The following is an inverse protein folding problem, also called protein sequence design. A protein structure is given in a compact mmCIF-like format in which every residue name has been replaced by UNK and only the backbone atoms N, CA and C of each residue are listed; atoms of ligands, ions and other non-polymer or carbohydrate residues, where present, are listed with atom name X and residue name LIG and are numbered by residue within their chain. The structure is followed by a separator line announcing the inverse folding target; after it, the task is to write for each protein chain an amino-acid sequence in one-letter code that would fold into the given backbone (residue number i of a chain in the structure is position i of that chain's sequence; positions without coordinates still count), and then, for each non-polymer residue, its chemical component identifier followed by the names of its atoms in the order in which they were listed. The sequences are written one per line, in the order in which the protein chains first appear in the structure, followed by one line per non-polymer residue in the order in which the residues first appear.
data_IF_398624780629
#
_entry.id   IF_398624780629
#
_cell.length_a   1.000
_cell.length_b   1.000
_cell.length_c   1.000
_cell.angle_alpha   90.00
_cell.angle_beta   90.00
_cell.angle_gamma   90.00
#
_symmetry.space_group_name_H-M   'P 1'
#
loop_
_entity.id
_entity.type
_entity.pdbx_description
1 polymer ?
#
# COMPACT_ATOMS: atom_id res chain seq x y z
N UNK A 1 10.06 17.18 4.86
CA UNK A 1 9.93 15.09 4.67
C UNK A 1 9.44 14.94 3.52
N UNK A 2 10.70 13.73 3.89
CA UNK A 2 10.65 12.74 2.78
C UNK A 2 9.76 11.28 2.88
N UNK A 3 9.96 10.66 1.78
CA UNK A 3 9.16 9.16 1.59
C UNK A 3 10.09 8.22 1.40
N UNK A 4 9.79 6.90 1.72
CA UNK A 4 10.97 5.61 1.35
C UNK A 4 10.05 4.65 0.84
N UNK A 5 10.60 4.03 -0.14
CA UNK A 5 10.54 3.19 -0.78
C UNK A 5 11.27 1.67 -0.47
N UNK A 6 11.30 0.34 0.12
CA UNK A 6 12.19 -0.37 0.56
C UNK A 6 12.50 -1.13 -0.21
N UNK A 7 13.46 -1.62 -0.39
CA UNK A 7 14.16 -3.15 -1.27
C UNK A 7 14.42 -3.88 -0.18
N UNK A 8 14.22 -4.93 -0.12
CA UNK A 8 14.73 -6.35 0.58
C UNK A 8 16.02 -6.80 0.22
N UNK A 9 15.79 -7.98 -0.06
CA UNK A 9 17.50 -8.81 0.11
C UNK A 9 17.94 -7.85 -1.01
N UNK A 10 19.55 -8.04 -1.50
CA UNK A 10 20.37 -7.62 -2.03
C UNK A 10 20.77 -7.61 -3.71
N UNK A 11 19.97 -9.05 -4.01
CA UNK A 11 19.46 -9.38 -5.27
C UNK A 11 18.60 -9.12 -6.14
N UNK A 12 17.17 -8.53 -5.59
CA UNK A 12 16.22 -7.53 -5.73
C UNK A 12 16.69 -6.10 -6.35
N UNK A 13 17.15 -5.86 -5.05
CA UNK A 13 17.21 -4.36 -4.99
C UNK A 13 18.09 -4.24 -5.89
N UNK A 14 19.04 -4.40 -6.57
CA UNK A 14 20.27 -4.10 -7.33
C UNK A 14 19.73 -4.17 -8.67
N UNK A 15 19.09 -5.10 -9.37
CA UNK A 15 18.16 -4.84 -10.96
C UNK A 15 17.15 -3.54 -10.44
N UNK A 16 16.43 -3.83 -10.17
CA UNK A 16 15.30 -2.79 -9.99
C UNK A 16 15.70 -1.94 -9.61
N UNK A 17 16.62 -1.14 -8.25
CA UNK A 17 16.91 -0.09 -8.36
C UNK A 17 17.97 0.61 -9.55
N UNK A 18 18.55 -0.06 -10.36
CA UNK A 18 19.36 0.18 -11.45
C UNK A 18 18.05 0.87 -12.25
N UNK A 19 17.23 0.09 -12.30
CA UNK A 19 16.18 0.54 -13.38
C UNK A 19 15.58 1.89 -12.67
N UNK A 20 15.45 2.31 -11.66
CA UNK A 20 14.70 3.49 -11.04
C UNK A 20 15.21 4.49 -11.03
N UNK A 21 16.58 4.41 -11.13
CA UNK A 21 17.94 5.25 -11.71
C UNK A 21 17.42 6.03 -13.01
N UNK A 22 17.15 5.19 -13.90
CA UNK A 22 16.51 5.05 -15.22
C UNK A 22 14.98 6.06 -15.59
N UNK A 23 14.80 5.22 -14.97
CA UNK A 23 13.02 5.16 -15.13
C UNK A 23 12.58 6.12 -14.12
N UNK A 24 12.47 6.24 -13.19
CA UNK A 24 11.64 6.51 -11.66
C UNK A 24 11.20 5.25 -11.30
N UNK A 25 10.27 6.06 -10.33
CA UNK A 25 9.54 4.32 -9.57
C UNK A 25 8.16 4.55 -10.18
N UNK A 26 8.03 3.46 -10.45
CA UNK A 26 6.08 3.15 -10.62
C UNK A 26 5.91 1.58 -10.44
N UNK A 27 4.69 1.18 -10.39
CA UNK A 27 4.29 -0.24 -10.29
C UNK A 27 5.34 -1.19 -10.43
N UNK A 28 5.60 -1.56 -11.68
CA UNK A 28 6.58 -2.73 -12.40
C UNK A 28 8.05 -2.56 -11.44
N UNK A 29 8.44 -1.45 -11.00
CA UNK A 29 9.51 -1.36 -10.50
C UNK A 29 9.58 -1.80 -8.78
N UNK A 30 8.54 -1.53 -8.08
CA UNK A 30 8.45 -1.77 -6.92
C UNK A 30 9.04 -2.85 -6.57
N UNK A 31 9.19 -3.10 -4.91
CA UNK A 31 9.83 -4.10 -3.98
C UNK A 31 8.92 -5.05 -4.13
N UNK A 32 9.13 -6.65 -3.60
CA UNK A 32 8.41 -7.25 -2.82
C UNK A 32 7.65 -7.24 -1.41
N UNK A 33 8.69 -6.41 -1.21
CA UNK A 33 8.56 -6.09 0.71
C UNK A 33 7.19 -4.83 0.64
N UNK A 34 7.26 -3.93 -0.26
CA UNK A 34 6.62 -2.96 -0.63
C UNK A 34 5.43 -2.56 -1.89
N UNK A 35 4.65 -3.61 -2.27
CA UNK A 35 4.31 -3.76 -3.64
C UNK A 35 3.52 -2.44 -4.23
N UNK A 36 2.06 -2.89 -4.54
CA UNK A 36 1.49 -1.92 -5.21
C UNK A 36 -0.03 -2.26 -4.48
N UNK A 37 -1.01 -1.67 -4.61
CA UNK A 37 -2.14 -2.05 -4.53
C UNK A 37 -2.34 -1.63 -2.41
N UNK A 38 -1.90 -2.11 -2.10
CA UNK A 38 -1.71 -2.14 -0.12
C UNK A 38 -3.31 -2.87 -0.01
N UNK A 39 -4.20 -2.40 0.71
CA UNK A 39 -5.30 -3.18 1.33
C UNK A 39 -6.20 -2.96 0.08
N UNK A 40 -6.16 -1.99 -0.85
CA UNK A 40 -6.93 -1.50 -1.76
C UNK A 40 -7.31 -2.73 -3.04
N UNK A 41 -5.93 -3.71 -3.53
CA UNK A 41 -5.90 -4.73 -4.26
C UNK A 41 -6.28 -6.38 -4.09
N UNK A 42 -6.62 -6.15 -2.84
CA UNK A 42 -7.15 -7.69 -2.18
C UNK A 42 -8.62 -7.76 -2.75
N UNK A 43 -9.49 -6.87 -2.83
CA UNK A 43 -11.15 -7.05 -3.44
C UNK A 43 -10.98 -6.00 -4.40
N UNK A 44 -10.37 -6.63 -5.76
CA UNK A 44 -10.52 -4.89 -7.00
C UNK A 44 -12.12 -4.67 -7.33
N UNK A 45 -13.02 -5.78 -7.54
CA UNK A 45 -14.21 -5.90 -7.94
C UNK A 45 -15.21 -4.62 -7.35
N UNK A 46 -14.81 -4.59 -5.64
CA UNK A 46 -15.65 -4.26 -4.77
C UNK A 46 -14.84 -3.19 -4.59
N UNK A 47 -13.80 -3.17 -4.28
CA UNK A 47 -12.91 -1.50 -4.56
C UNK A 47 -13.16 -0.37 -5.39
N UNK A 48 -13.48 -1.13 -6.98
CA UNK A 48 -13.89 -0.59 -8.18
C UNK A 48 -15.38 -0.31 -8.18
N UNK A 49 -15.87 -0.63 -7.45
CA UNK A 49 -17.65 -0.17 -7.23
C UNK A 49 -17.31 0.83 -6.27
N UNK A 50 -16.97 0.90 -5.28
CA UNK A 50 -16.65 1.98 -4.10
C UNK A 50 -15.96 3.22 -4.49
N UNK A 51 -15.06 3.03 -5.51
CA UNK A 51 -14.35 3.99 -6.59
C UNK A 51 -15.51 4.86 -7.36
N UNK A 52 -15.85 3.93 -7.87
CA UNK A 52 -17.07 4.38 -9.22
C UNK A 52 -17.82 5.37 -8.57
N UNK A 53 -18.98 5.14 -6.96
CA UNK A 53 -19.58 6.15 -6.31
C UNK A 53 -18.76 7.36 -6.03
N UNK A 54 -17.66 7.33 -5.79
CA UNK A 54 -16.70 7.93 -5.05
C UNK A 54 -16.39 9.75 -5.94
N UNK A 55 -16.71 10.59 -5.94
CA UNK A 55 -16.81 12.44 -6.90
C UNK A 55 -15.25 12.28 -6.25
N UNK A 56 -14.99 12.39 -7.53
CA UNK A 56 -13.38 13.11 -7.10
C UNK A 56 -12.27 12.24 -7.08
N UNK A 57 -12.32 10.64 -7.21
CA UNK A 57 -11.49 9.78 -6.79
C UNK A 57 -11.21 9.44 -7.88
N UNK A 58 -11.00 10.34 -9.00
CA UNK A 58 -10.70 9.28 -10.25
C UNK A 58 -9.63 8.70 -10.76
N UNK A 59 -8.27 9.68 -9.69
CA UNK A 59 -6.77 9.13 -9.56
C UNK A 59 -6.30 8.78 -9.04
N UNK A 60 -7.17 7.97 -8.15
CA UNK A 60 -6.64 7.08 -7.09
C UNK A 60 -7.11 5.31 -7.63
N UNK A 61 -6.12 4.99 -8.00
CA UNK A 61 -6.34 3.58 -8.73
C UNK A 61 -5.78 2.83 -7.92
N UNK A 62 -5.66 1.85 -7.45
CA UNK A 62 -4.98 0.96 -6.42
C UNK A 62 -3.80 -0.14 -7.34
N UNK A 63 -4.36 -0.34 -8.56
CA UNK A 63 -3.63 -1.02 -9.93
C UNK A 63 -2.29 -0.64 -9.56
N UNK A 64 -2.21 0.70 -9.80
CA UNK A 64 -0.67 1.76 -10.03
C UNK A 64 -0.44 2.29 -8.63
N UNK A 65 -1.05 1.76 -7.89
CA UNK A 65 -0.72 2.81 -6.11
C UNK A 65 0.51 2.12 -5.83
N UNK A 66 1.82 3.23 -5.08
CA UNK A 66 2.93 2.01 -5.06
C UNK A 66 2.67 3.06 -3.30
N UNK A 67 3.08 2.18 -2.43
CA UNK A 67 3.34 1.37 -1.25
C UNK A 67 4.68 2.23 -1.06
N UNK A 68 4.63 3.20 0.36
CA UNK A 68 5.28 4.15 0.68
C UNK A 68 4.99 3.93 2.51
N UNK A 69 6.58 4.28 3.12
CA UNK A 69 6.42 4.96 4.17
C UNK A 69 7.18 5.94 4.38
N UNK A 70 6.66 6.32 6.09
CA UNK A 70 7.41 7.74 6.83
C UNK A 70 9.37 7.65 7.04
N UNK A 71 9.69 5.59 7.20
CA UNK A 71 10.83 5.50 7.83
C UNK A 71 11.85 4.44 6.66
N UNK A 72 12.80 4.84 6.62
CA UNK A 72 13.28 3.29 6.12
C UNK A 72 13.46 2.61 6.87
N UNK A 73 13.18 2.24 8.02
CA UNK A 73 13.65 1.32 9.00
C UNK A 73 15.02 1.48 9.04
N UNK A 74 15.00 -0.25 9.54
CA UNK A 74 16.77 -0.54 9.33
C UNK A 74 16.77 -1.43 8.21
N UNK A 75 16.23 -0.96 7.01
CA UNK A 75 16.59 -1.33 5.82
C UNK A 75 17.98 -0.79 5.42
N UNK A 76 18.80 -1.95 4.58
CA UNK A 76 20.46 -1.45 3.77
C UNK A 76 19.66 -0.52 2.38
N UNK A 77 18.71 -1.23 2.26
CA UNK A 77 18.66 -0.27 0.60
C UNK A 77 17.08 0.11 0.47
N UNK A 78 17.54 1.12 0.01
CA UNK A 78 15.62 1.88 -0.35
C UNK A 78 15.90 3.25 -0.98
N UNK A 79 14.95 3.77 -1.19
CA UNK A 79 14.82 4.91 -2.22
C UNK A 79 14.29 5.89 -0.66
N UNK A 80 14.54 6.99 -1.46
CA UNK A 80 14.55 8.02 -0.38
C UNK A 80 13.70 8.83 -1.72
N UNK A 81 12.65 9.90 -1.34
CA UNK A 81 12.17 10.80 -2.46
C UNK A 81 11.23 12.17 -1.38
N UNK A 82 11.25 13.44 -1.83
CA UNK A 82 10.66 14.17 -1.17
C UNK A 82 9.23 14.06 -1.42
N UNK A 83 8.30 14.97 -1.00
CA UNK A 83 6.83 14.92 -1.17
C UNK A 83 7.01 15.63 -2.26
N UNK A 84 6.30 15.49 -3.58
CA UNK A 84 6.22 16.32 -5.03
C UNK A 84 4.86 16.71 -5.57
N UNK A 85 4.16 15.74 -4.90
CA UNK A 85 2.23 15.75 -5.79
C UNK A 85 1.66 15.48 -4.09
N UNK A 86 0.26 16.08 -4.29
CA UNK A 86 -0.94 15.74 -3.80
C UNK A 86 -1.54 14.54 -3.64
N UNK A 87 -1.22 13.42 -4.73
CA UNK A 87 -1.93 12.12 -4.37
C UNK A 87 -1.10 11.17 -3.66
N UNK A 88 -0.71 11.64 -2.34
CA UNK A 88 -0.24 10.79 -1.64
C UNK A 88 -1.94 10.26 -0.10
N UNK A 89 -2.09 9.08 -0.38
CA UNK A 89 -2.62 8.96 0.55
C UNK A 89 -2.51 8.38 1.55
N UNK A 90 -3.50 8.32 2.63
CA UNK A 90 -2.95 7.56 4.24
C UNK A 90 -3.90 6.60 4.21
N UNK A 91 -4.15 5.00 4.55
CA UNK A 91 -4.98 4.19 4.61
C UNK A 91 -4.83 3.77 6.29
N UNK A 92 -6.10 3.35 7.15
CA UNK A 92 -5.89 2.55 8.68
C UNK A 92 -5.43 0.67 7.72
N UNK A 93 -3.91 0.86 7.99
CA UNK A 93 -3.19 -0.45 7.95
C UNK A 93 -4.29 -1.87 8.76
N UNK A 94 -4.48 -1.16 10.13
CA UNK A 94 -5.42 -2.59 10.48
C UNK A 94 -6.43 -3.04 9.92
N UNK A 95 -7.57 -2.29 9.21
CA UNK A 95 -8.17 -2.68 7.95
C UNK A 95 -7.59 -3.50 6.60
N UNK A 96 -6.58 -2.97 6.60
CA UNK A 96 -5.65 -3.93 5.62
C UNK A 96 -5.32 -5.46 6.53
N UNK A 97 -4.85 -5.36 7.12
CA UNK A 97 -4.94 -6.54 8.17
C UNK A 97 -6.29 -7.64 8.00
N UNK A 98 -7.54 -6.79 8.72
CA UNK A 98 -8.33 -7.23 8.16
C UNK A 98 -8.67 -8.18 6.51
N UNK A 99 -9.11 -7.24 6.22
CA UNK A 99 -8.66 -7.52 4.46
C UNK A 99 -8.19 -8.97 4.27
N UNK A 100 -6.55 -8.83 4.54
CA UNK A 100 -5.83 -9.86 4.50
C UNK A 100 -6.40 -11.25 5.48
N UNK A 101 -6.76 -11.18 6.37
CA UNK A 101 -7.29 -12.20 7.07
C UNK A 101 -8.05 -13.23 5.69
N UNK A 102 -9.12 -12.16 5.25
CA UNK A 102 -10.12 -13.29 4.88
C UNK A 102 -9.82 -13.66 3.63
N UNK A 103 -8.79 -13.64 2.71
CA UNK A 103 -7.64 -14.18 1.57
C UNK A 103 -7.04 -15.38 2.56
N UNK A 104 -6.42 -14.75 3.50
CA UNK A 104 -6.01 -16.22 4.54
C UNK A 104 -7.02 -17.19 4.65
N UNK A 105 -8.01 -16.44 5.06
CA UNK A 105 -9.26 -17.89 5.19
C UNK A 105 -9.69 -18.98 4.16
N UNK A 106 -9.16 -18.34 2.97
CA UNK A 106 -9.47 -19.36 2.19
C UNK A 106 -8.27 -20.28 1.76
N UNK A 107 -7.16 -19.88 2.11
CA UNK A 107 -6.23 -20.95 1.90
C UNK A 107 -5.81 -21.40 2.78
N UNK A 108 -5.95 -21.65 4.22
CA UNK A 108 -5.64 -22.17 5.21
C UNK A 108 -6.85 -22.83 5.67
N UNK A 109 -6.47 -24.09 5.73
CA UNK A 109 -6.72 -25.38 5.92
C UNK A 109 -6.93 -25.83 7.64
N UNK A 110 -7.98 -25.80 8.07
CA UNK A 110 -7.83 -25.96 9.75
C UNK A 110 -7.52 -27.72 9.77
N UNK A 111 -7.35 -27.85 11.11
CA UNK A 111 -7.09 -29.23 12.14
C UNK A 111 -8.05 -30.39 11.26
N UNK A 112 -9.53 -29.71 10.64
CA UNK A 112 -10.77 -30.69 10.44
C UNK A 112 -10.45 -31.01 8.86
N UNK A 113 -9.53 -30.12 8.25
CA UNK A 113 -9.17 -30.20 6.72
C UNK A 113 -10.50 -29.37 6.23
N UNK A 114 -11.09 -28.12 6.27
CA UNK A 114 -11.80 -27.39 5.82
C UNK A 114 -10.91 -26.02 5.93
N UNK A 115 -11.17 -25.32 4.78
CA UNK A 115 -10.59 -23.70 4.42
C UNK A 115 -12.07 -22.84 4.83
N UNK A 116 -11.84 -21.80 5.32
CA UNK A 116 -12.97 -20.58 5.03
C UNK A 116 -13.59 -20.65 6.71
N UNK A 117 -12.99 -21.32 8.17
CA UNK A 117 -13.16 -21.45 9.36
C UNK A 117 -12.66 -20.75 9.78
N UNK A 118 -11.43 -19.69 9.70
CA UNK A 118 -10.58 -18.74 10.89
C UNK A 118 -11.30 -17.73 11.08
N UNK A 119 -12.52 -16.45 9.95
CA UNK A 119 -13.30 -15.31 10.43
C UNK A 119 -13.76 -15.90 11.53
N UNK A 120 -13.75 -14.81 12.59
CA UNK A 120 -14.36 -15.05 14.00
C UNK A 120 -15.82 -14.66 14.08
N UNK A 121 -16.80 -15.11 14.45
CA UNK A 121 -18.11 -14.48 14.22
C UNK A 121 -18.30 -12.89 14.78
N UNK A 122 -18.84 -12.42 13.64
CA UNK A 122 -18.87 -10.87 14.61
C UNK A 122 -17.76 -9.91 13.67
N UNK A 123 -16.99 -11.11 12.70
CA UNK A 123 -15.48 -10.06 11.91
C UNK A 123 -16.86 -9.24 11.02
N UNK A 124 -16.80 -7.99 10.54
CA UNK A 124 -17.40 -7.04 9.44
C UNK A 124 -17.30 -7.72 7.84
N UNK A 125 -18.22 -8.17 7.53
CA UNK A 125 -18.37 -8.28 6.09
C UNK A 125 -16.78 -7.88 4.86
N UNK A 126 -16.50 -8.63 3.83
CA UNK A 126 -15.34 -8.28 2.93
C UNK A 126 -15.66 -7.06 2.13
N UNK A 127 -17.29 -6.35 1.84
CA UNK A 127 -17.45 -5.29 1.65
C UNK A 127 -17.31 -4.82 2.89
N UNK A 128 -18.20 -4.79 3.22
CA UNK A 128 -17.92 -3.49 4.83
C UNK A 128 -16.95 -2.98 5.07
N UNK A 129 -15.49 -4.13 5.13
CA UNK A 129 -14.37 -4.06 5.38
C UNK A 129 -13.72 -3.06 4.40
N UNK A 130 -13.89 -3.24 3.13
CA UNK A 130 -14.05 -2.14 1.73
C UNK A 130 -14.36 -1.05 1.67
N UNK A 131 -14.74 -1.27 2.12
CA UNK A 131 -15.81 0.80 2.50
C UNK A 131 -15.07 0.89 3.61
N UNK A 132 -14.77 0.66 4.44
CA UNK A 132 -14.04 0.69 5.88
C UNK A 132 -12.67 1.50 5.18
N UNK A 133 -12.05 0.59 4.94
CA UNK A 133 -10.55 0.97 4.24
C UNK A 133 -10.74 2.45 3.12
N UNK A 134 -11.51 2.44 2.17
CA UNK A 134 -11.80 3.07 1.26
C UNK A 134 -12.50 4.69 2.13
N UNK A 135 -13.26 4.57 3.07
CA UNK A 135 -13.43 5.33 4.02
C UNK A 135 -12.64 6.16 5.41
N UNK A 136 -11.37 5.39 5.40
CA UNK A 136 -10.45 5.24 5.78
C UNK A 136 -9.52 6.32 5.30
N UNK A 137 -9.28 6.79 4.04
CA UNK A 137 -8.43 6.85 3.13
C UNK A 137 -8.38 8.76 3.36
N UNK A 138 -6.98 9.29 3.70
CA UNK A 138 -7.66 10.78 4.15
C UNK A 138 -5.56 11.02 3.47
N UNK A 139 -5.34 12.51 3.31
CA UNK A 139 -4.15 12.91 2.04
C UNK A 139 -3.39 13.21 3.36
N UNK A 140 -1.83 13.12 3.61
CA UNK A 140 -0.74 13.01 3.59
C UNK A 140 -0.89 14.54 4.60
N UNK A 141 -1.26 15.58 4.05
CA UNK A 141 -1.05 16.65 4.68
C UNK A 141 -1.87 16.93 6.37
N UNK A 142 -3.86 16.03 5.89
CA UNK A 142 -4.59 16.24 6.82
C UNK A 142 -4.07 14.77 7.95
N UNK A 143 -3.63 13.53 7.36
CA UNK A 143 -3.40 12.87 8.00
C UNK A 143 -2.00 13.15 9.35
N UNK A 144 -0.72 14.26 8.77
CA UNK A 144 0.29 15.09 9.28
C UNK A 144 -0.29 15.59 10.14
N UNK A 145 -1.61 15.92 10.43
CA UNK A 145 -2.21 17.04 11.23
C UNK A 145 -3.36 16.48 12.08
N UNK A 146 -3.96 15.15 11.87
CA UNK A 146 -5.24 15.15 12.70
C UNK A 146 -4.72 13.45 13.25
N UNK A 147 -3.54 12.82 12.50
CA UNK A 147 -3.51 11.51 12.79
C UNK A 147 -4.60 10.34 13.37
N UNK A 148 -5.41 10.46 12.66
CA UNK A 148 -6.24 9.51 12.91
C UNK A 148 -6.76 8.10 13.42
N UNK A 149 -5.73 7.52 13.22
CA UNK A 149 -4.81 5.90 13.37
C UNK A 149 -3.47 5.95 13.46
N UNK A 150 -2.74 4.86 14.39
CA UNK A 150 -1.84 5.34 14.61
C UNK A 150 -0.66 4.34 13.26
N UNK A 151 -1.53 2.91 12.70
CA UNK A 151 -1.07 2.27 11.91
C UNK A 151 -1.09 2.50 10.50
N UNK A 152 -0.55 2.75 9.65
CA UNK A 152 -0.39 3.46 8.46
C UNK A 152 -0.45 2.46 7.26
N UNK A 153 -0.73 2.40 6.54
CA UNK A 153 -0.60 2.31 4.60
C UNK A 153 -0.56 3.28 4.26
N UNK A 154 0.63 3.84 3.57
CA UNK A 154 0.94 5.21 2.81
C UNK A 154 1.16 4.86 1.01
N UNK A 155 -0.28 5.35 0.56
CA UNK A 155 0.29 5.27 -1.20
C UNK A 155 0.66 6.23 -1.64
N UNK A 156 1.90 6.04 -2.93
CA UNK A 156 1.54 7.38 -4.00
C UNK A 156 0.81 6.60 -5.11
N UNK A 157 -0.32 7.68 -5.40
CA UNK A 157 -1.29 7.03 -6.99
C UNK A 157 -0.52 8.05 -7.99
N UNK A 158 1.00 8.49 -8.15
CA UNK A 158 1.50 8.83 -9.43
C UNK A 158 3.16 8.38 -9.39
N UNK A 159 3.54 8.05 -10.26
CA UNK A 159 5.06 8.06 -10.81
C UNK A 159 5.90 8.75 -10.06
N UNK A 160 6.82 8.28 -9.11
CA UNK A 160 8.37 9.17 -8.51
C UNK A 160 9.22 9.09 -9.82
N UNK A 161 9.18 10.62 -10.25
CA UNK A 161 9.98 11.13 -11.13
C UNK A 161 11.63 10.72 -10.97
N UNK A 162 12.55 10.45 -11.80
CA UNK A 162 13.86 9.60 -11.14
C UNK A 162 15.08 11.08 -11.03
N UNK A 163 14.61 12.64 -11.43
CA UNK A 163 15.25 13.02 -10.14
C UNK A 163 14.45 13.86 -9.30
N UNK A 164 13.58 13.37 -8.76
CA UNK A 164 13.43 13.32 -7.06
C UNK A 164 13.76 12.21 -6.12
N UNK A 165 14.85 10.87 -6.75
CA UNK A 165 14.70 10.19 -6.39
C UNK A 165 16.51 9.85 -5.87
N UNK A 166 16.58 9.73 -4.80
CA UNK A 166 18.32 9.12 -3.90
C UNK A 166 18.05 7.69 -3.54
N UNK A 167 18.88 7.41 -4.09
CA UNK A 167 18.81 5.71 -3.84
C UNK A 167 19.69 5.83 -2.44
N UNK A 168 19.66 4.89 -1.66
CA UNK A 168 20.63 4.81 -0.61
C UNK A 168 20.78 3.07 -0.26
N UNK A 169 22.19 2.37 -0.13
CA UNK A 169 22.37 1.55 -0.09
C UNK A 169 24.03 1.09 0.87
N UNK A 170 23.84 0.45 1.47
CA UNK A 170 24.96 0.35 2.33
C UNK A 170 25.67 -1.23 2.27
#
# INVERSE_FOLDING_TARGET
MFLYHLYGNKYESLIKMKKVKEQGLHPKLTSMYLGTGGGGDFYPDIMERVRLRSPGAEWINFDVGIVVTLSPYDFKNYLRFPIFTNKIMVFDRDITTKLFSYIEDEYVIDESGIAGTMIEPGTPSKEELVKQYWGSGVTLENYMKNKPFSNTEIMVFERVPKNQLTLISE
#
